data_IF_042535311230
#
_entry.id   IF_042535311230
#
_cell.length_a   1.000
_cell.length_b   1.000
_cell.length_c   1.000
_cell.angle_alpha   90.00
_cell.angle_beta   90.00
_cell.angle_gamma   90.00
#
_symmetry.space_group_name_H-M   'P 1'
#
loop_
_entity.id
_entity.type
_entity.pdbx_description
1 polymer ?
#
# COMPACT_ATOMS: atom_id res chain seq x y z
N UNK A 1 8.26 -28.19 4.35
CA UNK A 1 7.90 -27.79 5.33
C UNK A 1 6.45 -26.66 5.28
N UNK A 2 5.17 -26.48 6.03
CA UNK A 2 4.29 -25.88 5.91
C UNK A 2 4.43 -24.77 6.07
N UNK A 3 4.03 -23.64 5.35
CA UNK A 3 4.20 -22.04 6.11
C UNK A 3 2.38 -21.71 6.68
N UNK A 4 1.88 -22.15 7.64
CA UNK A 4 1.28 -21.42 8.13
C UNK A 4 0.88 -20.22 8.67
N UNK A 5 1.33 -18.86 8.26
CA UNK A 5 1.40 -17.68 8.22
C UNK A 5 0.19 -17.12 8.18
N UNK A 6 -0.40 -16.69 8.73
CA UNK A 6 -1.97 -16.32 9.02
C UNK A 6 -1.82 -14.74 8.74
N UNK A 7 -2.72 -14.10 7.84
CA UNK A 7 -2.17 -12.45 7.58
C UNK A 7 -2.73 -11.45 8.69
N UNK A 8 -2.08 -10.51 8.99
CA UNK A 8 -2.81 -9.30 9.98
C UNK A 8 -3.92 -8.95 9.46
N UNK A 9 -5.05 -8.71 9.91
CA UNK A 9 -6.39 -7.90 8.77
C UNK A 9 -7.15 -7.43 10.07
N UNK A 10 -8.10 -7.16 10.02
CA UNK A 10 -9.11 -7.00 10.90
C UNK A 10 -9.14 -5.79 11.75
N UNK A 11 -8.08 -5.07 11.68
CA UNK A 11 -8.07 -3.87 11.95
C UNK A 11 -8.86 -2.25 11.84
N UNK A 12 -9.42 -2.51 10.20
CA UNK A 12 -9.82 -1.49 9.86
C UNK A 12 -11.10 -2.08 9.22
N UNK A 13 -11.88 -0.81 8.75
CA UNK A 13 -13.14 -0.84 8.13
C UNK A 13 -12.99 0.32 6.61
N UNK A 14 -13.51 0.02 5.57
CA UNK A 14 -13.91 0.71 4.66
C UNK A 14 -15.35 1.30 4.73
N UNK A 15 -15.12 2.57 4.90
CA UNK A 15 -16.19 3.47 4.49
C UNK A 15 -16.23 5.08 3.69
N UNK A 16 -17.30 5.87 3.44
CA UNK A 16 -17.16 7.03 3.13
C UNK A 16 -16.34 7.97 3.97
N UNK A 17 -15.39 8.40 2.58
CA UNK A 17 -14.19 9.30 3.41
C UNK A 17 -15.15 10.61 3.05
N UNK A 18 -14.60 11.70 4.47
CA UNK A 18 -15.01 13.18 4.01
C UNK A 18 -13.84 13.83 3.00
N UNK A 19 -12.61 13.26 2.91
CA UNK A 19 -11.80 13.45 1.74
C UNK A 19 -12.19 13.37 0.66
N UNK A 20 -12.50 11.85 0.19
CA UNK A 20 -12.36 11.29 -1.20
C UNK A 20 -13.01 9.91 -1.06
N UNK A 21 -14.01 9.63 -1.88
CA UNK A 21 -14.56 8.34 -1.94
C UNK A 21 -14.74 7.42 -1.03
N UNK A 22 -14.16 6.00 -1.19
CA UNK A 22 -14.19 5.55 0.37
C UNK A 22 -12.89 6.07 0.66
N UNK A 23 -12.45 4.91 2.35
CA UNK A 23 -11.47 5.32 2.75
C UNK A 23 -11.29 4.12 3.75
N UNK A 24 -9.75 4.62 4.59
CA UNK A 24 -9.69 2.68 5.38
C UNK A 24 -9.54 3.78 6.45
N UNK A 25 -10.50 3.17 7.67
CA UNK A 25 -10.30 4.08 9.00
C UNK A 25 -10.20 2.79 10.36
N UNK A 26 -9.49 2.95 10.88
CA UNK A 26 -8.61 2.49 11.81
C UNK A 26 -10.47 2.18 12.94
N UNK A 27 -10.27 0.56 13.42
CA UNK A 27 -11.25 0.20 14.46
C UNK A 27 -10.67 0.56 15.36
N UNK A 28 -10.21 0.54 16.16
CA UNK A 28 -9.14 0.16 17.14
C UNK A 28 -7.90 1.12 17.18
N UNK A 29 -7.40 1.41 18.51
CA UNK A 29 -6.21 2.13 18.40
C UNK A 29 -5.02 1.53 17.78
N UNK A 30 -4.04 1.77 16.64
CA UNK A 30 -2.90 1.35 16.19
C UNK A 30 -1.51 2.62 16.98
N UNK A 31 -0.52 1.61 16.93
CA UNK A 31 0.86 2.17 17.85
C UNK A 31 1.76 2.73 16.36
N UNK A 32 2.24 3.34 16.61
CA UNK A 32 2.97 3.84 15.54
C UNK A 32 3.93 2.63 15.70
N UNK A 33 4.32 2.28 14.80
CA UNK A 33 5.34 0.86 13.80
C UNK A 33 4.60 -0.47 13.82
N UNK A 34 3.34 -0.11 14.33
CA UNK A 34 2.41 -1.59 14.56
C UNK A 34 1.78 -1.76 13.16
N UNK A 35 1.97 -2.93 12.56
CA UNK A 35 1.37 -3.59 11.47
C UNK A 35 -0.01 -3.36 11.33
N UNK A 36 -0.84 -2.33 10.19
CA UNK A 36 -2.08 -2.20 10.01
C UNK A 36 -2.85 -3.37 9.65
N UNK A 37 -2.22 -3.63 8.11
CA UNK A 37 -2.89 -4.92 7.19
C UNK A 37 -1.70 -5.61 6.82
N UNK A 38 -1.40 -6.86 6.82
CA UNK A 38 -0.71 -7.31 5.21
C UNK A 38 -1.62 -8.31 4.43
N UNK A 39 -1.19 -8.14 3.43
CA UNK A 39 -1.93 -8.01 2.06
C UNK A 39 -1.23 -9.45 0.97
N UNK A 40 -1.90 -10.31 0.49
CA UNK A 40 -1.46 -11.25 -1.01
C UNK A 40 -1.84 -10.16 -1.90
N UNK A 41 -1.10 -10.68 -2.84
CA UNK A 41 -0.98 -9.91 -4.35
C UNK A 41 -1.25 -10.01 -5.46
N UNK A 42 -1.73 -9.56 -6.37
CA UNK A 42 -1.61 -10.11 -7.88
C UNK A 42 -0.51 -9.69 -8.73
N UNK A 43 0.46 -10.30 -8.53
CA UNK A 43 1.62 -9.89 -9.99
C UNK A 43 1.18 -9.83 -11.07
N UNK A 44 2.09 -8.81 -11.65
CA UNK A 44 1.62 -8.47 -13.41
C UNK A 44 3.08 -8.34 -14.05
N UNK A 45 2.83 -8.75 -15.19
CA UNK A 45 4.36 -9.08 -15.57
C UNK A 45 5.00 -7.24 -15.57
N UNK A 46 6.28 -6.78 -15.34
CA UNK A 46 7.05 -5.49 -15.37
C UNK A 46 6.77 -4.77 -17.12
N UNK A 47 6.62 -5.49 -17.85
CA UNK A 47 6.54 -5.21 -19.14
C UNK A 47 5.25 -4.33 -19.55
N UNK A 48 4.51 -4.87 -18.66
CA UNK A 48 2.65 -4.24 -18.60
C UNK A 48 2.41 -2.68 -18.54
N UNK A 49 3.86 -2.27 -17.58
CA UNK A 49 4.27 -1.12 -17.36
C UNK A 49 3.83 0.51 -18.04
N UNK A 50 4.30 -0.02 -19.43
CA UNK A 50 4.23 0.86 -20.66
C UNK A 50 3.01 0.74 -21.00
N UNK A 51 2.01 0.32 -20.83
CA UNK A 51 0.83 -0.06 -21.47
C UNK A 51 0.01 0.27 -20.36
N UNK A 52 -0.21 0.52 -19.08
CA UNK A 52 -0.69 1.13 -18.23
C UNK A 52 -0.64 2.39 -17.68
N UNK A 53 0.67 3.00 -18.09
CA UNK A 53 0.90 4.24 -16.75
C UNK A 53 -0.31 5.28 -17.70
N UNK A 54 -0.41 5.25 -18.52
CA UNK A 54 -1.62 6.25 -18.96
C UNK A 54 -3.12 6.27 -18.68
N UNK A 55 -2.88 4.81 -17.61
CA UNK A 55 -4.40 4.39 -17.43
C UNK A 55 -4.91 4.67 -15.68
N UNK A 56 -6.04 4.77 -15.38
CA UNK A 56 -6.31 5.13 -13.46
C UNK A 56 -5.71 3.89 -12.73
N UNK A 57 -5.49 3.00 -13.59
CA UNK A 57 -4.84 1.42 -12.76
C UNK A 57 -3.44 1.69 -12.01
N UNK A 58 -2.79 2.67 -13.04
CA UNK A 58 -1.69 2.33 -12.43
C UNK A 58 -1.41 2.95 -10.90
N UNK A 59 -2.66 4.05 -10.71
CA UNK A 59 -2.81 4.62 -8.75
C UNK A 59 -2.95 3.32 -7.75
N UNK A 60 -3.40 2.53 -8.61
CA UNK A 60 -3.47 0.69 -7.38
C UNK A 60 -2.58 -0.41 -7.45
N UNK A 61 -1.20 0.15 -8.34
CA UNK A 61 -0.79 -0.25 -8.60
C UNK A 61 0.41 -0.42 -7.95
N UNK A 62 1.61 -1.32 -7.03
CA UNK A 62 2.73 -1.08 -6.58
C UNK A 62 3.75 -1.43 -7.18
N UNK A 63 4.88 -1.23 -6.70
CA UNK A 63 6.62 -1.57 -7.01
C UNK A 63 6.98 -2.91 -5.89
N UNK A 64 7.12 -4.17 -6.88
CA UNK A 64 7.62 -5.40 -5.87
C UNK A 64 8.91 -5.44 -5.85
N UNK A 65 9.92 -6.39 -5.54
CA UNK A 65 9.49 -5.86 -3.86
C UNK A 65 10.56 -3.82 -3.89
N UNK A 66 10.35 -3.38 -3.06
CA UNK A 66 10.33 -2.00 -3.07
C UNK A 66 11.78 -1.73 -2.63
N UNK A 67 12.76 -1.49 -3.51
CA UNK A 67 14.09 -1.26 -4.05
C UNK A 67 14.93 0.39 -3.58
N UNK A 68 15.50 0.51 -3.07
CA UNK A 68 16.78 1.59 -2.98
C UNK A 68 16.57 2.17 -4.77
N UNK A 69 16.77 3.37 -4.91
CA UNK A 69 16.92 3.84 -6.19
C UNK A 69 15.45 3.46 -7.69
N UNK A 70 14.14 3.23 -6.63
CA UNK A 70 13.12 2.81 -7.31
C UNK A 70 12.91 1.64 -8.66
N UNK A 71 13.78 1.05 -8.46
CA UNK A 71 13.69 -0.31 -9.00
C UNK A 71 12.90 -1.41 -8.24
N UNK A 72 12.58 -2.12 -9.87
CA UNK A 72 11.40 -3.06 -8.77
C UNK A 72 11.27 -3.71 -10.43
N UNK A 73 10.99 -5.50 -9.56
CA UNK A 73 11.14 -6.58 -10.88
C UNK A 73 9.57 -7.27 -11.11
N UNK A 74 8.40 -6.60 -10.40
CA UNK A 74 6.82 -7.24 -10.53
C UNK A 74 6.20 -5.56 -9.90
N UNK A 75 5.20 -5.61 -10.99
CA UNK A 75 3.75 -4.96 -10.86
C UNK A 75 3.24 -6.04 -9.75
N UNK A 76 3.03 -5.35 -8.61
CA UNK A 76 1.26 -5.79 -8.23
C UNK A 76 0.63 -5.64 -7.61
N UNK A 77 -0.47 -5.51 -7.71
CA UNK A 77 -1.98 -5.31 -7.15
C UNK A 77 -2.34 -6.18 -5.39
N UNK A 78 -2.17 -5.55 -4.34
CA UNK A 78 -2.59 -5.76 -3.48
C UNK A 78 -4.01 -5.88 -3.08
N UNK A 79 -4.26 -7.27 -2.28
CA UNK A 79 -5.64 -7.28 -2.11
C UNK A 79 -6.03 -6.96 -0.70
N UNK A 80 -7.21 -7.16 0.08
CA UNK A 80 -7.70 -6.61 1.24
C UNK A 80 -7.96 -4.90 0.87
N UNK A 81 -7.51 -4.35 1.56
CA UNK A 81 -7.79 -2.83 1.54
C UNK A 81 -6.36 -1.77 0.86
N UNK A 82 -4.92 -2.73 0.60
CA UNK A 82 -4.11 -2.47 -0.37
C UNK A 82 -4.35 -0.87 -1.03
N UNK A 83 -5.40 -1.52 -2.10
CA UNK A 83 -5.89 -0.06 -2.87
C UNK A 83 -6.83 0.79 -2.69
N UNK A 84 -7.23 0.98 -1.88
CA UNK A 84 -8.40 1.56 -1.17
C UNK A 84 -7.82 3.22 -0.29
N UNK A 85 -6.16 3.05 0.52
CA UNK A 85 -6.33 4.01 1.59
C UNK A 85 -6.14 4.51 0.43
N UNK A 86 -6.49 6.38 1.06
CA UNK A 86 -6.77 7.81 0.32
C UNK A 86 -5.17 8.15 0.63
N UNK A 87 -4.76 9.04 -0.47
CA UNK A 87 -3.12 9.51 -0.40
C UNK A 87 -3.34 10.87 0.43
N UNK A 88 -2.23 11.29 1.30
CA UNK A 88 -2.19 12.59 1.67
C UNK A 88 -0.34 12.77 1.68
N UNK A 89 -0.41 14.22 1.60
CA UNK A 89 1.12 14.33 2.10
C UNK A 89 1.70 14.58 2.81
N UNK A 90 0.72 14.29 4.14
CA UNK A 90 0.99 14.31 5.93
C UNK A 90 0.53 12.60 6.00
N UNK A 91 0.60 11.82 5.60
CA UNK A 91 0.48 10.42 5.90
C UNK A 91 0.68 10.23 7.23
N UNK A 92 0.08 9.04 7.50
CA UNK A 92 -0.09 8.42 8.66
C UNK A 92 0.38 6.97 9.20
N UNK A 93 0.48 6.54 7.56
CA UNK A 93 0.75 5.19 7.39
C UNK A 93 1.88 4.94 5.91
N UNK A 94 2.21 4.24 5.68
CA UNK A 94 3.30 3.86 4.96
C UNK A 94 3.45 2.14 4.72
N UNK A 95 4.13 1.55 3.56
CA UNK A 95 3.94 0.24 2.78
C UNK A 95 5.49 -0.50 2.99
N UNK A 96 5.60 -1.45 3.66
CA UNK A 96 6.67 -2.07 2.84
C UNK A 96 6.52 -3.23 2.10
N UNK A 97 7.47 -4.34 1.71
CA UNK A 97 7.67 -5.57 1.73
C UNK A 97 8.34 -6.58 2.25
N UNK A 98 7.36 -7.65 2.40
CA UNK A 98 7.77 -8.92 2.96
C UNK A 98 7.91 -10.42 2.04
N UNK A 99 9.56 -10.40 1.67
CA UNK A 99 9.60 -10.91 0.17
C UNK A 99 9.57 -12.46 0.72
N UNK A 100 10.09 -12.84 2.10
CA UNK A 100 9.34 -14.32 2.54
C UNK A 100 8.11 -14.55 2.51
N UNK A 101 7.59 -14.16 2.98
CA UNK A 101 6.26 -14.03 3.17
C UNK A 101 5.65 -14.26 1.44
N UNK A 102 6.28 -12.76 0.45
CA UNK A 102 5.31 -12.52 -0.30
C UNK A 102 4.15 -11.30 -0.16
N UNK A 103 4.65 -10.77 0.88
CA UNK A 103 3.18 -9.74 1.19
C UNK A 103 3.60 -8.26 0.73
N UNK A 104 2.91 -7.24 0.85
CA UNK A 104 2.50 -6.00 1.01
C UNK A 104 2.29 -6.00 2.62
N UNK A 105 2.66 -5.18 3.18
CA UNK A 105 2.31 -4.65 4.47
C UNK A 105 2.44 -3.21 5.00
N UNK A 106 1.00 -2.69 5.76
CA UNK A 106 0.94 -1.32 5.55
C UNK A 106 1.40 -1.33 7.05
N UNK A 107 2.00 -0.17 7.62
CA UNK A 107 2.03 -0.23 8.97
C UNK A 107 1.37 1.05 9.24
N UNK A 108 1.68 1.50 10.65
CA UNK A 108 1.40 2.89 11.00
C UNK A 108 2.80 4.00 10.99
N UNK A 109 3.37 5.31 10.60
CA UNK A 109 4.03 6.32 10.79
C UNK A 109 3.99 6.21 12.50
N UNK A 110 2.49 6.67 12.60
CA UNK A 110 2.64 7.59 14.17
C UNK A 110 1.15 6.59 14.49
N UNK A 111 0.96 7.11 15.85
CA UNK A 111 -0.06 6.54 16.81
C UNK A 111 -1.66 7.07 16.02
N UNK A 112 -2.28 6.00 15.89
CA UNK A 112 -3.62 6.16 15.01
C UNK A 112 -4.49 5.19 16.02
N UNK A 113 -5.53 6.77 16.28
CA UNK A 113 -6.24 6.22 17.32
C UNK A 113 -7.46 5.88 16.43
N UNK A 114 -8.66 5.14 16.87
CA UNK A 114 -9.80 4.47 16.96
C UNK A 114 -10.55 5.73 16.13
N UNK A 115 -11.24 5.19 14.82
CA UNK A 115 -11.94 5.78 13.69
C UNK A 115 -11.43 6.77 13.14
N UNK A 116 -9.97 7.65 13.02
CA UNK A 116 -9.62 7.74 12.44
C UNK A 116 -9.36 7.27 10.99
N UNK A 117 -9.26 7.80 10.33
CA UNK A 117 -8.74 7.42 8.91
C UNK A 117 -7.00 7.37 8.61
N UNK A 118 -6.89 6.34 8.02
CA UNK A 118 -5.92 5.99 7.25
C UNK A 118 -5.09 6.76 5.88
N UNK A 119 -4.18 6.98 6.25
CA UNK A 119 -4.01 8.09 4.80
C UNK A 119 -2.42 7.43 4.42
N UNK A 120 -2.07 6.96 3.34
CA UNK A 120 -0.83 6.64 2.88
C UNK A 120 -0.35 7.79 1.54
N UNK A 121 1.14 8.30 1.17
CA UNK A 121 1.36 8.54 0.05
C UNK A 121 1.77 8.11 -1.17
N UNK A 122 0.37 8.18 -1.85
CA UNK A 122 1.12 7.30 -3.14
C UNK A 122 2.01 8.75 -4.14
N UNK A 123 1.58 9.81 -3.61
CA UNK A 123 2.05 10.64 -4.74
C UNK A 123 3.53 10.45 -5.01
N UNK A 124 4.25 10.40 -3.55
CA UNK A 124 4.90 10.67 -3.09
C UNK A 124 6.42 9.50 -3.85
N UNK A 125 5.75 8.13 -4.73
CA UNK A 125 6.33 7.12 -4.87
C UNK A 125 5.97 7.19 -6.45
N UNK A 126 4.90 8.02 -6.85
CA UNK A 126 4.88 8.18 -8.43
C UNK A 126 5.93 9.87 -8.56
N UNK A 127 6.19 10.16 -8.02
CA UNK A 127 7.22 11.15 -7.99
C UNK A 127 8.63 10.95 -7.77
N UNK A 128 9.22 9.99 -6.93
CA UNK A 128 10.28 9.20 -6.93
C UNK A 128 10.95 8.72 -8.03
N UNK A 129 9.72 7.77 -8.97
CA UNK A 129 9.27 7.30 -10.07
C UNK A 129 10.01 7.93 -11.29
N UNK A 130 9.44 9.09 -11.37
CA UNK A 130 9.52 10.37 -12.16
C UNK A 130 11.33 10.80 -12.26
N UNK A 131 11.06 10.90 -11.03
CA UNK A 131 12.97 11.57 -11.09
C UNK A 131 14.05 10.24 -11.16
N UNK A 132 13.59 9.18 -11.47
CA UNK A 132 14.73 8.33 -11.71
C UNK A 132 14.34 7.63 -13.10
N UNK A 133 13.56 8.41 -13.76
CA UNK A 133 13.66 8.19 -15.11
C UNK A 133 12.86 6.87 -15.48
N UNK A 134 12.33 6.25 -14.56
CA UNK A 134 11.52 4.83 -14.92
C UNK A 134 10.18 4.86 -15.27
N UNK A 135 9.36 6.28 -15.23
CA UNK A 135 8.38 6.40 -16.28
C UNK A 135 8.41 7.97 -16.97
#
# INVERSE_FOLDING_TARGET
MENNKILIQGRTEVKKSPIHGYGVFAIKDIKEGDIIEECHFMSLPSQLYDSIKRWPILRYVFHYPIRALGRFEELVWPFGNGCIYNSSPNPNASWNTDEVNRLFVFYALKDIKKGEEIFTDYEAQIKYTKEQGLI
#
